data_IF_393441468620
#
_entry.id   IF_393441468620
#
_cell.length_a   1.000
_cell.length_b   1.000
_cell.length_c   1.000
_cell.angle_alpha   90.00
_cell.angle_beta   90.00
_cell.angle_gamma   90.00
#
_symmetry.space_group_name_H-M   'P 1'
#
loop_
_entity.id
_entity.type
_entity.pdbx_description
1 polymer ?
#
# COMPACT_ATOMS: atom_id res chain seq x y z
N UNK A 1 -6.77 -16.63 -24.21
CA UNK A 1 -6.73 -17.34 -23.01
C UNK A 1 -8.19 -16.98 -22.14
N UNK A 2 -8.83 -16.04 -21.70
CA UNK A 2 -9.69 -15.84 -20.54
C UNK A 2 -10.96 -15.92 -21.62
N UNK A 3 -10.93 -14.82 -22.65
CA UNK A 3 -12.34 -14.92 -23.52
C UNK A 3 -12.23 -16.32 -23.89
N UNK A 4 -11.48 -17.29 -23.85
CA UNK A 4 -11.88 -18.65 -24.41
C UNK A 4 -12.28 -19.71 -23.40
N UNK A 5 -12.43 -19.22 -22.11
CA UNK A 5 -13.68 -19.82 -20.83
C UNK A 5 -13.93 -19.20 -20.57
N UNK A 6 -15.05 -17.70 -21.17
CA UNK A 6 -15.84 -17.15 -21.10
C UNK A 6 -15.65 -16.09 -19.76
N UNK A 7 -14.23 -15.45 -19.97
CA UNK A 7 -14.00 -14.87 -18.61
C UNK A 7 -13.96 -13.32 -19.50
N UNK A 8 -14.83 -11.96 -18.87
CA UNK A 8 -14.73 -11.03 -19.45
C UNK A 8 -13.30 -10.01 -18.10
N UNK A 9 -12.17 -9.57 -19.04
CA UNK A 9 -11.35 -8.77 -18.00
C UNK A 9 -12.56 -7.23 -17.01
N UNK A 10 -12.95 -7.32 -15.84
CA UNK A 10 -13.12 -6.54 -15.03
C UNK A 10 -12.59 -5.30 -15.06
N UNK A 11 -10.84 -5.47 -14.42
CA UNK A 11 -10.40 -4.23 -13.88
C UNK A 11 -8.80 -5.27 -14.01
N UNK A 12 -7.79 -4.19 -14.70
CA UNK A 12 -6.27 -4.64 -14.26
C UNK A 12 -5.68 -3.45 -13.70
N UNK A 13 -5.03 -3.38 -12.52
CA UNK A 13 -4.80 -2.21 -11.86
C UNK A 13 -3.34 -2.20 -11.54
N UNK A 14 -2.06 -1.58 -11.40
CA UNK A 14 -1.22 -1.53 -10.89
C UNK A 14 -1.05 -1.68 -8.57
N UNK A 15 -0.75 -2.48 -8.09
CA UNK A 15 -0.54 -2.65 -7.06
C UNK A 15 -0.58 -1.43 -6.38
N UNK A 16 0.44 -0.74 -6.25
CA UNK A 16 0.36 0.87 -5.81
C UNK A 16 -0.71 1.79 -6.27
N UNK A 17 -1.54 1.71 -6.97
CA UNK A 17 -2.78 2.13 -7.97
C UNK A 17 -4.11 2.11 -6.99
N UNK A 18 -3.80 0.19 -6.76
CA UNK A 18 -5.20 -0.54 -5.69
C UNK A 18 -5.17 -0.10 -4.34
N UNK A 19 -3.42 -0.11 -3.78
CA UNK A 19 -3.59 0.57 -2.33
C UNK A 19 -3.97 1.94 -2.22
N UNK A 20 -3.18 2.88 -2.78
CA UNK A 20 -4.01 4.12 -2.85
C UNK A 20 -5.47 3.99 -2.97
N UNK A 21 -5.79 3.43 -3.74
CA UNK A 21 -7.73 3.72 -3.58
C UNK A 21 -8.23 3.08 -2.52
N UNK A 22 -7.73 1.85 -1.85
CA UNK A 22 -7.82 0.80 -0.52
C UNK A 22 -7.73 1.67 0.92
N UNK A 23 -6.46 2.07 1.13
CA UNK A 23 -6.18 2.70 2.21
C UNK A 23 -6.99 4.18 2.65
N UNK A 24 -7.58 4.69 1.46
CA UNK A 24 -7.94 5.77 1.61
C UNK A 24 -9.95 5.43 2.45
N UNK A 25 -10.11 4.03 2.29
CA UNK A 25 -11.54 3.58 2.82
C UNK A 25 -10.89 3.42 4.31
N UNK A 26 -12.14 3.82 5.06
CA UNK A 26 -11.90 3.19 6.77
C UNK A 26 -11.67 1.55 7.15
N UNK A 27 -12.52 0.83 6.35
CA UNK A 27 -12.23 -0.95 7.17
C UNK A 27 -10.97 -0.94 5.84
N UNK A 28 -10.10 -0.20 5.38
CA UNK A 28 -9.09 -0.29 4.62
C UNK A 28 -7.82 0.02 5.78
N UNK A 29 -8.13 0.85 6.30
CA UNK A 29 -7.04 1.52 7.00
C UNK A 29 -6.86 0.71 7.97
N UNK A 30 -8.12 0.58 8.43
CA UNK A 30 -8.25 -0.44 9.86
C UNK A 30 -7.67 -1.80 9.48
N UNK A 31 -7.98 -2.67 8.70
CA UNK A 31 -7.05 -3.66 8.21
C UNK A 31 -5.49 -3.19 8.16
N UNK A 32 -5.67 -2.79 7.29
CA UNK A 32 -3.85 -2.00 7.35
C UNK A 32 -2.75 -2.34 8.58
N UNK A 33 -3.85 -1.44 9.64
CA UNK A 33 -3.21 -1.73 10.71
C UNK A 33 -3.30 -2.51 12.08
N UNK A 34 -4.76 -3.07 11.87
CA UNK A 34 -4.54 -4.81 12.54
C UNK A 34 -3.85 -5.42 11.81
N UNK A 35 -3.00 -5.59 10.68
CA UNK A 35 -2.73 -7.15 10.00
C UNK A 35 -0.84 -6.58 9.91
N UNK A 36 -0.62 -5.01 10.79
CA UNK A 36 0.97 -4.41 10.50
C UNK A 36 1.42 -4.79 9.31
N UNK A 37 0.55 -3.98 8.50
CA UNK A 37 0.71 -4.50 7.26
C UNK A 37 2.24 -3.08 6.72
N UNK A 38 2.65 -2.34 7.31
CA UNK A 38 3.56 -1.23 7.47
C UNK A 38 4.06 -0.93 8.42
N UNK A 39 5.79 -0.91 8.26
CA UNK A 39 6.44 -0.20 9.46
C UNK A 39 5.55 1.01 9.63
N UNK A 40 5.95 1.57 11.48
CA UNK A 40 6.13 2.71 11.86
C UNK A 40 7.25 3.67 11.74
N UNK A 41 7.21 4.82 10.82
CA UNK A 41 8.48 5.08 10.66
C UNK A 41 8.29 6.38 11.42
N UNK A 42 9.39 7.37 12.10
CA UNK A 42 10.19 6.36 12.56
C UNK A 42 9.81 5.76 13.76
N UNK A 43 10.94 4.88 14.21
CA UNK A 43 10.70 3.74 14.94
C UNK A 43 10.49 4.44 16.45
N UNK A 44 8.89 3.66 16.90
CA UNK A 44 8.73 4.08 18.07
C UNK A 44 9.47 4.28 19.73
N UNK A 45 10.82 2.84 19.05
CA UNK A 45 11.34 2.23 20.19
C UNK A 45 13.01 2.62 19.80
N UNK A 46 13.76 2.71 20.49
CA UNK A 46 15.21 2.31 20.16
C UNK A 46 15.50 1.22 19.76
N UNK A 47 14.75 0.32 20.07
CA UNK A 47 15.22 -1.11 19.92
C UNK A 47 14.11 -1.67 18.81
N UNK A 48 13.72 -0.92 18.28
CA UNK A 48 12.44 -1.46 17.53
C UNK A 48 13.40 -1.33 15.89
N UNK A 49 13.51 -3.22 15.30
CA UNK A 49 14.35 -2.65 14.19
C UNK A 49 13.41 -2.93 13.09
N UNK A 50 13.81 -2.13 12.07
CA UNK A 50 13.59 -1.75 10.76
C UNK A 50 13.97 -2.50 9.73
N UNK A 51 12.97 -2.90 8.90
CA UNK A 51 13.52 -4.29 7.89
C UNK A 51 14.43 -3.63 6.86
N UNK A 52 14.71 -2.36 6.37
CA UNK A 52 15.38 -1.77 5.35
C UNK A 52 16.62 -1.04 6.72
N UNK A 53 17.18 -0.33 5.80
CA UNK A 53 18.56 0.44 6.37
C UNK A 53 17.98 1.86 6.24
N UNK A 54 18.28 2.99 7.08
CA UNK A 54 18.02 3.97 7.03
C UNK A 54 17.99 4.98 5.83
N UNK A 55 18.42 5.14 5.25
CA UNK A 55 18.53 5.33 3.17
C UNK A 55 17.34 5.09 2.77
N UNK A 56 16.60 3.55 2.86
CA UNK A 56 15.47 3.43 2.09
C UNK A 56 14.23 3.90 2.87
N UNK A 57 14.57 4.62 3.95
CA UNK A 57 13.08 5.36 4.48
C UNK A 57 13.04 7.05 4.01
N UNK A 58 13.83 7.45 2.92
CA UNK A 58 14.42 8.58 2.57
C UNK A 58 12.99 9.10 1.84
N UNK A 59 12.11 8.94 0.99
CA UNK A 59 10.49 8.81 0.90
C UNK A 59 9.80 9.73 2.30
N UNK A 60 10.12 8.49 3.57
CA UNK A 60 8.96 8.89 4.44
C UNK A 60 9.48 10.02 5.57
N UNK A 61 11.21 10.04 5.51
CA UNK A 61 11.72 11.58 6.40
C UNK A 61 11.28 12.21 5.53
N UNK A 62 11.38 12.93 4.08
CA UNK A 62 10.67 13.82 3.77
C UNK A 62 9.13 14.09 3.86
N UNK A 63 8.74 12.89 3.43
CA UNK A 63 6.96 13.43 4.35
C UNK A 63 7.07 13.45 5.46
N UNK A 64 7.68 13.32 6.13
CA UNK A 64 7.23 13.70 7.76
C UNK A 64 8.08 15.19 7.92
N UNK A 65 9.16 15.60 7.37
CA UNK A 65 9.57 17.35 7.26
C UNK A 65 8.16 17.75 6.61
N UNK A 66 7.81 17.64 5.30
CA UNK A 66 6.51 18.20 4.94
C UNK A 66 5.47 18.67 6.42
N UNK A 67 4.86 17.62 6.45
CA UNK A 67 4.24 17.15 7.57
C UNK A 67 4.58 17.99 9.15
N UNK A 68 5.73 18.10 9.26
CA UNK A 68 6.21 19.32 10.60
C UNK A 68 6.67 20.74 10.25
N UNK A 69 6.54 20.83 8.95
CA UNK A 69 5.91 22.47 8.60
C UNK A 69 4.81 23.05 8.51
N UNK A 70 3.52 21.96 8.86
CA UNK A 70 2.30 22.14 9.17
C UNK A 70 2.04 22.07 10.58
N UNK A 71 2.91 21.64 11.34
CA UNK A 71 2.48 21.27 12.72
C UNK A 71 3.23 21.08 13.78
N UNK A 72 3.73 21.99 14.68
CA UNK A 72 4.71 22.15 15.33
C UNK A 72 4.93 21.47 16.92
N UNK A 73 4.02 20.76 17.04
CA UNK A 73 4.32 20.23 18.22
C UNK A 73 4.02 18.71 18.75
N UNK A 74 3.57 17.71 17.89
CA UNK A 74 3.78 16.27 18.06
C UNK A 74 4.51 15.73 17.24
N UNK A 75 4.94 14.54 17.86
CA UNK A 75 5.66 13.68 17.19
C UNK A 75 5.22 12.95 15.89
N UNK A 76 5.82 13.30 14.51
CA UNK A 76 4.62 12.81 13.88
C UNK A 76 5.11 11.60 13.06
N UNK A 77 4.26 9.99 13.12
CA UNK A 77 4.54 8.81 12.76
C UNK A 77 4.18 8.49 11.19
N UNK A 78 4.48 7.79 10.57
CA UNK A 78 4.12 7.46 9.30
C UNK A 78 4.27 5.90 9.38
N UNK A 79 2.54 5.53 8.67
CA UNK A 79 3.20 3.68 8.02
C UNK A 79 3.64 3.90 6.76
N UNK A 80 5.09 3.10 6.66
CA UNK A 80 5.67 2.84 5.49
C UNK A 80 6.12 1.26 4.93
N UNK A 81 6.83 1.17 3.85
CA UNK A 81 7.70 0.04 3.91
C UNK A 81 8.98 0.80 3.61
N UNK A 82 9.72 -0.07 3.42
CA UNK A 82 11.28 -0.05 3.20
C UNK A 82 11.32 0.41 1.55
N UNK A 83 12.28 1.32 0.64
CA UNK A 83 12.60 1.21 -0.26
C UNK A 83 12.23 -0.25 -1.51
N UNK A 84 13.05 -1.18 -0.99
CA UNK A 84 13.26 -2.06 -1.49
C UNK A 84 12.32 -2.83 -1.14
N UNK A 85 10.95 -3.13 -0.64
CA UNK A 85 10.09 -3.41 -0.22
C UNK A 85 8.76 -2.85 -0.98
N UNK A 86 9.06 -1.50 -1.31
CA UNK A 86 7.86 -0.59 -2.43
C UNK A 86 8.10 -1.00 -3.81
N UNK A 87 9.55 -1.34 -4.17
CA UNK A 87 9.81 -1.76 -5.73
C UNK A 87 9.16 -3.30 -5.89
N UNK A 88 9.68 -3.99 -4.95
CA UNK A 88 8.92 -5.41 -5.04
C UNK A 88 7.74 -5.35 -5.18
N UNK A 89 7.08 -4.64 -4.20
CA UNK A 89 5.35 -4.13 -4.17
C UNK A 89 4.78 -3.88 -5.26
N UNK A 90 4.83 -3.00 -6.35
CA UNK A 90 4.93 -2.40 -7.09
C UNK A 90 5.11 -2.95 -8.23
N UNK A 91 5.70 -4.29 -8.17
CA UNK A 91 6.08 -5.16 -9.17
C UNK A 91 4.53 -6.30 -10.01
N UNK A 92 3.76 -5.73 -9.05
CA UNK A 92 2.30 -6.83 -8.43
C UNK A 92 1.56 -6.09 -9.09
N UNK A 93 0.26 -6.58 -9.92
CA UNK A 93 -0.90 -6.00 -10.21
C UNK A 93 -2.22 -6.71 -9.68
N UNK A 94 -3.06 -5.83 -9.80
CA UNK A 94 -4.57 -6.69 -9.15
C UNK A 94 -5.62 -6.45 -10.10
N UNK A 95 -6.35 -7.90 -11.03
CA UNK A 95 -6.98 -8.29 -11.65
C UNK A 95 -8.08 -8.68 -11.66
N UNK A 96 -9.27 -8.31 -11.44
CA UNK A 96 -10.38 -9.46 -11.85
C UNK A 96 -10.94 -9.70 -12.87
N UNK A 97 -11.64 -10.85 -13.01
CA UNK A 97 -12.73 -11.08 -14.33
C UNK A 97 -13.91 -11.42 -13.73
N UNK A 98 -14.82 -11.46 -14.40
CA UNK A 98 -16.19 -11.68 -14.31
C UNK A 98 -16.59 -13.21 -15.35
N UNK A 99 -17.17 -13.95 -14.94
CA UNK A 99 -17.94 -15.21 -15.99
C UNK A 99 -18.99 -14.54 -16.78
N UNK A 100 -18.89 -14.30 -17.96
CA UNK A 100 -19.84 -14.25 -19.17
C UNK A 100 -21.23 -14.95 -18.17
N UNK A 101 -22.17 -14.15 -17.98
CA UNK A 101 -23.55 -14.99 -17.93
C UNK A 101 -23.77 -16.07 -19.44
N UNK A 102 -24.61 -16.84 -19.16
CA UNK A 102 -25.05 -17.82 -20.25
C UNK A 102 -26.82 -16.65 -20.11
N UNK A 103 -26.53 -16.34 -21.70
CA UNK A 103 -27.76 -15.78 -22.13
C UNK A 103 -28.53 -16.84 -22.47
N UNK A 104 -29.83 -16.70 -21.35
CA UNK A 104 -30.90 -17.41 -21.73
C UNK A 104 -31.55 -17.13 -22.65
N UNK A 105 -31.54 -18.26 -23.62
CA UNK A 105 -32.25 -17.98 -25.13
C UNK A 105 -33.62 -18.96 -25.09
#
# INVERSE_FOLDING_TARGET
>A
LAEEVDLELLYCKRFEDYYEEKRKVQEGQFLLTKMQALETYPPMHDNQKLMGCDDDYFAAQQKIKALLSEKEQEPIYVGTLSQAEWEVFCMYCVFAFVKKGKEEK
#
